data_IF_454910575945
#
_entry.id   IF_454910575945
#
_cell.length_a   1.000
_cell.length_b   1.000
_cell.length_c   1.000
_cell.angle_alpha   90.00
_cell.angle_beta   90.00
_cell.angle_gamma   90.00
#
_symmetry.space_group_name_H-M   'P 1'
#
loop_
_entity.id
_entity.type
_entity.pdbx_description
1 polymer ?
#
# COMPACT_ATOMS: atom_id res chain seq x y z
N UNK A 1 -18.15 11.88 -15.06
CA UNK A 1 -16.81 11.80 -15.77
C UNK A 1 -16.34 11.04 -14.93
N UNK A 2 -15.99 10.10 -15.56
CA UNK A 2 -15.02 8.90 -14.45
C UNK A 2 -13.64 9.36 -14.23
N UNK A 3 -13.50 9.16 -12.85
CA UNK A 3 -12.24 9.54 -12.19
C UNK A 3 -11.45 8.33 -12.74
N UNK A 4 -10.67 8.54 -13.93
CA UNK A 4 -9.43 7.47 -13.94
C UNK A 4 -8.75 7.28 -12.74
N UNK A 5 -8.33 5.75 -12.64
CA UNK A 5 -7.32 5.54 -11.38
C UNK A 5 -5.87 5.72 -12.13
N UNK A 6 -4.74 6.30 -11.03
CA UNK A 6 -3.50 6.31 -11.68
C UNK A 6 -3.34 4.81 -11.24
N UNK A 7 -2.97 4.00 -12.37
CA UNK A 7 -2.44 2.80 -12.31
C UNK A 7 -0.66 2.52 -12.13
N UNK A 8 -0.53 1.93 -10.76
CA UNK A 8 0.90 1.51 -10.54
C UNK A 8 0.70 -0.44 -10.46
N UNK A 9 1.22 -0.81 -11.53
CA UNK A 9 1.44 -2.31 -11.89
C UNK A 9 2.64 -2.88 -11.44
N UNK A 10 2.89 -3.26 -10.48
CA UNK A 10 4.59 -3.69 -10.32
C UNK A 10 5.12 -5.43 -11.41
N UNK A 11 4.04 -5.67 -11.84
CA UNK A 11 4.22 -7.03 -12.86
C UNK A 11 4.39 -8.47 -12.35
N UNK A 12 4.32 -8.24 -10.66
CA UNK A 12 4.67 -9.51 -10.32
C UNK A 12 6.27 -9.67 -9.52
N UNK A 13 7.43 -8.61 -10.03
CA UNK A 13 8.37 -8.51 -10.00
C UNK A 13 8.84 -8.80 -8.28
N UNK A 14 9.84 -9.35 -8.12
CA UNK A 14 10.22 -9.72 -6.78
C UNK A 14 10.59 -8.33 -6.10
N UNK A 15 11.26 -7.60 -6.90
CA UNK A 15 11.95 -6.34 -7.21
C UNK A 15 11.51 -5.09 -7.20
N UNK A 16 10.22 -5.46 -7.53
CA UNK A 16 9.23 -3.72 -8.31
C UNK A 16 9.34 -3.04 -7.33
N UNK A 17 9.60 -1.74 -6.91
CA UNK A 17 9.81 -0.79 -5.85
C UNK A 17 8.29 -0.70 -5.72
N UNK A 18 7.94 -0.78 -4.18
CA UNK A 18 6.94 -0.06 -3.79
C UNK A 18 6.60 1.10 -3.44
N UNK A 19 5.65 1.57 -3.13
CA UNK A 19 5.83 2.83 -2.89
C UNK A 19 6.21 3.19 -1.10
N UNK A 20 7.53 3.72 -0.90
CA UNK A 20 8.10 3.72 0.24
C UNK A 20 8.27 5.34 0.87
N UNK A 21 7.31 5.72 2.04
CA UNK A 21 7.33 6.99 2.63
C UNK A 21 7.94 6.50 3.99
N UNK A 22 9.47 7.29 3.99
CA UNK A 22 10.40 7.19 4.63
C UNK A 22 10.12 8.37 6.08
N UNK A 23 9.76 9.62 5.80
CA UNK A 23 9.55 10.78 6.50
C UNK A 23 8.26 11.08 5.83
N UNK A 24 8.01 12.63 6.90
CA UNK A 24 7.07 13.48 6.36
C UNK A 24 5.84 13.10 6.00
N UNK A 25 4.90 13.99 5.45
CA UNK A 25 3.39 14.03 5.45
C UNK A 25 3.05 13.59 3.86
N UNK A 26 2.78 12.53 3.41
CA UNK A 26 1.74 12.44 2.03
C UNK A 26 0.53 12.07 1.97
N UNK A 27 -0.08 12.38 0.72
CA UNK A 27 -1.35 11.75 0.14
C UNK A 27 -1.59 11.05 -0.94
N UNK A 28 -2.39 9.90 -1.22
CA UNK A 28 -2.42 9.11 -2.49
C UNK A 28 -3.79 9.26 -2.47
N UNK A 29 -4.02 9.68 -3.26
CA UNK A 29 -5.92 9.77 -4.11
C UNK A 29 -5.78 9.32 -5.67
N UNK A 30 -6.75 8.43 -5.65
CA UNK A 30 -7.39 7.85 -7.24
C UNK A 30 -6.27 6.50 -7.73
N UNK A 31 -5.48 6.01 -6.71
CA UNK A 31 -4.78 5.12 -7.00
C UNK A 31 -5.33 3.53 -7.57
N UNK A 32 -5.18 3.04 -7.84
CA UNK A 32 -4.83 1.44 -8.50
C UNK A 32 -3.93 0.81 -8.45
N UNK A 33 -3.22 0.67 -7.27
CA UNK A 33 -1.93 -0.85 -6.78
C UNK A 33 -2.30 -1.58 -7.06
N UNK A 34 -1.58 -2.36 -7.93
CA UNK A 34 -1.50 -3.93 -8.21
C UNK A 34 0.01 -4.77 -8.32
N UNK A 35 -0.65 -6.16 -8.34
CA UNK A 35 0.52 -7.24 -8.69
C UNK A 35 2.15 -6.39 -8.11
N UNK A 36 1.78 -6.07 -6.75
CA UNK A 36 3.10 -5.74 -6.05
C UNK A 36 4.02 -7.03 -5.19
N UNK A 37 5.24 -7.28 -5.20
CA UNK A 37 6.18 -8.64 -4.47
C UNK A 37 6.83 -7.35 -3.50
N UNK A 38 6.61 -7.74 -1.99
CA UNK A 38 7.22 -7.36 -1.07
C UNK A 38 6.58 -6.58 0.13
N UNK A 39 5.19 -6.14 -0.47
CA UNK A 39 4.60 -5.09 0.24
C UNK A 39 3.65 -3.87 -0.82
N UNK A 40 2.49 -3.45 -1.13
CA UNK A 40 2.55 -2.37 -2.21
C UNK A 40 2.81 -0.69 -1.44
N UNK A 41 2.91 -0.42 -0.54
CA UNK A 41 3.44 1.00 0.52
C UNK A 41 3.72 0.07 1.50
N UNK A 42 5.24 0.78 1.43
CA UNK A 42 5.86 1.13 3.00
C UNK A 42 4.99 1.91 3.77
N UNK A 43 5.42 2.17 4.88
CA UNK A 43 4.95 3.55 5.48
C UNK A 43 6.09 3.23 7.02
N UNK A 44 7.04 3.94 7.12
CA UNK A 44 8.42 3.80 8.04
C UNK A 44 8.18 5.26 9.02
N UNK A 45 8.65 6.11 9.28
CA UNK A 45 8.76 7.23 10.34
C UNK A 45 7.55 8.41 9.25
N UNK A 46 6.70 8.24 8.90
CA UNK A 46 6.04 8.95 7.73
C UNK A 46 4.76 9.03 8.24
N UNK A 47 3.57 10.45 8.15
CA UNK A 47 2.37 10.28 7.88
C UNK A 47 1.65 10.27 6.62
N UNK A 48 0.75 9.03 6.40
CA UNK A 48 0.30 8.81 5.14
C UNK A 48 -1.43 8.87 4.91
N UNK A 49 -1.86 9.62 3.71
CA UNK A 49 -3.41 9.60 3.98
C UNK A 49 -3.20 9.13 2.50
N UNK A 50 -4.31 7.77 2.62
CA UNK A 50 -4.51 7.15 1.10
C UNK A 50 -6.33 7.58 1.23
N UNK A 51 -6.73 7.77 0.25
CA UNK A 51 -8.33 8.01 -0.16
C UNK A 51 -8.60 7.42 -1.99
N UNK A 52 -9.72 7.19 -1.71
CA UNK A 52 -9.96 6.33 -3.17
C UNK A 52 -9.92 5.78 -3.82
N UNK A 53 -9.13 4.50 -3.01
CA UNK A 53 -7.44 3.85 -4.02
C UNK A 53 -8.22 2.34 -3.75
N UNK A 54 -7.60 1.77 -4.59
CA UNK A 54 -7.73 0.39 -4.65
C UNK A 54 -6.46 -0.73 -4.82
N UNK A 55 -6.01 -1.13 -3.80
CA UNK A 55 -4.73 -2.12 -4.01
C UNK A 55 -5.31 -3.57 -4.22
N UNK A 56 -4.77 -4.40 -5.01
CA UNK A 56 -5.55 -5.37 -5.61
C UNK A 56 -4.32 -6.09 -5.85
N UNK A 57 -4.32 -7.51 -5.75
CA UNK A 57 -3.61 -8.55 -5.74
C UNK A 57 -1.83 -8.56 -5.36
N UNK A 58 -1.83 -7.46 -4.07
CA UNK A 58 -0.58 -7.63 -3.69
C UNK A 58 0.02 -8.33 -2.79
N UNK A 59 1.20 -8.88 -2.27
CA UNK A 59 1.88 -9.85 -1.98
C UNK A 59 3.28 -9.62 -0.97
N UNK A 60 3.57 -9.89 0.37
CA UNK A 60 4.26 -9.24 1.00
C UNK A 60 4.61 -10.28 1.89
N UNK A 61 5.67 -10.10 2.91
CA UNK A 61 6.41 -10.73 3.83
C UNK A 61 5.06 -10.09 5.51
N UNK A 62 5.10 -8.72 5.51
CA UNK A 62 4.38 -7.77 6.73
C UNK A 62 3.39 -7.24 5.95
N UNK A 63 2.31 -7.81 5.98
CA UNK A 63 1.01 -6.91 4.58
C UNK A 63 1.23 -6.68 3.29
N UNK A 64 -0.14 -7.47 2.57
CA UNK A 64 0.54 -7.44 1.53
C UNK A 64 0.35 -6.30 0.25
N UNK A 65 -0.34 -5.43 0.78
CA UNK A 65 -0.69 -4.24 0.21
C UNK A 65 0.03 -3.02 1.66
N UNK A 66 -0.12 -2.92 2.31
CA UNK A 66 0.75 -1.82 3.28
C UNK A 66 0.99 -2.25 4.85
N UNK A 67 2.04 -1.94 4.72
CA UNK A 67 3.24 -2.00 5.90
C UNK A 67 3.24 -0.57 6.54
N UNK A 68 3.14 -0.74 8.14
CA UNK A 68 3.38 0.28 8.83
C UNK A 68 4.35 0.20 9.79
N UNK A 69 5.73 0.30 9.79
CA UNK A 69 6.85 0.38 10.52
C UNK A 69 6.40 1.19 11.60
N UNK A 70 7.10 0.76 13.17
CA UNK A 70 7.15 1.59 14.68
C UNK A 70 6.84 3.17 14.06
N UNK A 71 6.31 3.94 14.49
CA UNK A 71 5.97 5.27 14.51
C UNK A 71 5.65 5.94 13.15
N UNK A 72 4.94 5.08 12.38
CA UNK A 72 4.10 5.24 11.20
C UNK A 72 2.96 5.78 11.57
N UNK A 73 2.11 6.83 10.58
CA UNK A 73 0.64 7.09 11.05
C UNK A 73 0.30 7.09 9.65
N UNK A 74 -1.47 6.09 9.26
CA UNK A 74 -1.98 5.85 8.43
C UNK A 74 -3.36 6.35 8.54
N UNK A 75 -4.08 7.45 7.48
CA UNK A 75 -5.38 7.38 7.46
C UNK A 75 -5.81 6.54 6.34
N UNK A 76 -6.94 6.22 6.33
CA UNK A 76 -7.43 5.25 4.98
C UNK A 76 -8.65 5.98 5.29
N UNK A 77 -9.26 6.46 3.88
CA UNK A 77 -10.21 6.28 3.48
C UNK A 77 -10.88 6.08 2.33
N UNK A 78 -12.44 5.77 1.66
CA UNK A 78 -12.80 4.78 0.80
C UNK A 78 -11.72 3.92 -0.03
N UNK A 79 -10.95 3.33 1.23
CA UNK A 79 -9.92 2.59 0.23
C UNK A 79 -10.33 1.05 0.03
N UNK A 80 -10.21 0.42 -0.99
CA UNK A 80 -10.29 -1.20 -1.41
C UNK A 80 -9.24 -1.97 -1.14
N UNK A 81 -8.99 -3.31 -0.47
CA UNK A 81 -8.34 -4.13 -0.35
C UNK A 81 -8.42 -5.01 -0.95
N UNK A 82 -8.49 -5.95 -2.08
CA UNK A 82 -8.96 -6.81 -2.74
C UNK A 82 -7.47 -8.01 -3.11
N UNK A 83 -8.04 -9.59 -3.35
CA UNK A 83 -7.02 -10.29 -3.11
C UNK A 83 -5.43 -10.15 -2.59
N UNK A 84 -5.12 -9.52 -1.60
CA UNK A 84 -3.77 -8.85 -0.91
C UNK A 84 -3.83 -10.39 -0.24
N UNK A 85 -2.41 -10.59 -0.12
CA UNK A 85 -1.88 -11.64 0.87
C UNK A 85 -0.21 -11.77 1.33
N UNK A 86 -0.37 -12.00 2.94
CA UNK A 86 1.11 -11.90 3.21
C UNK A 86 1.15 -13.10 4.22
N UNK A 87 2.57 -13.29 4.81
CA UNK A 87 3.01 -14.36 5.53
C UNK A 87 2.54 -14.13 7.09
N UNK A 88 2.67 -12.82 7.35
CA UNK A 88 1.94 -12.22 8.50
C UNK A 88 1.40 -10.93 8.01
N UNK A 89 -0.05 -11.06 8.45
CA UNK A 89 -0.72 -10.18 8.60
C UNK A 89 -1.34 -10.98 6.98
N UNK A 90 -2.98 -9.75 6.64
CA UNK A 90 -3.41 -10.11 5.40
C UNK A 90 -3.13 -8.95 4.29
N UNK A 91 -3.71 -7.85 4.30
CA UNK A 91 -4.03 -6.88 3.08
C UNK A 91 -3.07 -5.45 3.88
N UNK A 92 -3.23 -5.54 5.66
CA UNK A 92 -2.27 -4.55 5.81
C UNK A 92 -1.78 -4.84 7.42
N UNK A 93 -0.92 -4.69 7.51
CA UNK A 93 0.02 -4.41 8.85
C UNK A 93 0.29 -3.46 9.59
N UNK A 94 0.36 -3.77 10.80
CA UNK A 94 0.83 -2.57 11.78
C UNK A 94 1.59 -3.18 12.64
N UNK A 95 3.40 -2.84 12.72
CA UNK A 95 4.34 -2.70 13.67
C UNK A 95 3.57 -1.87 14.81
N UNK A 96 3.87 -2.54 15.88
CA UNK A 96 3.92 -1.81 17.16
C UNK A 96 5.02 -1.91 18.20
#
# INVERSE_FOLDING_TARGET
>A
MGNAFTVMDCQGAPASSSLNFSAGVSTLTNQLVMNCVGTAVKVGNASVTIRNSIFFNNTGVLGGAVYLAPGASLTLASVVFLNNSAVQGSAVYVDK
#
